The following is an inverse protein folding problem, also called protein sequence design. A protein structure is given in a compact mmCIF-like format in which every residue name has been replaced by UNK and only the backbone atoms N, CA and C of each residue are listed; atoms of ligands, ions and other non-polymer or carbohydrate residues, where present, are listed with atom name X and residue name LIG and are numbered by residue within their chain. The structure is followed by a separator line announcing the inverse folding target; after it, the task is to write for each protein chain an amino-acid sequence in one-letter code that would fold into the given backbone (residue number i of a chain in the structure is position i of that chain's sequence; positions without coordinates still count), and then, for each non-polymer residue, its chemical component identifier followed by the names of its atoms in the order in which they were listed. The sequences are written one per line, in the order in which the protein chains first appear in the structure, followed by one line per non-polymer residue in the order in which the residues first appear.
data_IF_140823509029
#
_entry.id   IF_140823509029
#
_cell.length_a   1.000
_cell.length_b   1.000
_cell.length_c   1.000
_cell.angle_alpha   90.00
_cell.angle_beta   90.00
_cell.angle_gamma   90.00
#
_symmetry.space_group_name_H-M   'P 1'
#
loop_
_entity.id
_entity.type
_entity.pdbx_description
1 polymer ?
#
# COMPACT_ATOMS: atom_id res chain seq x y z
N UNK A 1 -8.81 -10.62 17.10
CA UNK A 1 -9.57 -9.47 18.06
C UNK A 1 -9.39 -8.39 18.25
N UNK A 2 -10.03 -7.99 19.18
CA UNK A 2 -10.12 -6.45 20.02
C UNK A 2 -10.59 -5.97 21.15
N UNK A 3 -9.65 -5.97 21.90
CA UNK A 3 -10.15 -5.29 23.40
C UNK A 3 -10.21 -3.92 23.48
N UNK A 4 -11.21 -3.91 24.16
CA UNK A 4 -11.24 -2.14 24.66
C UNK A 4 -11.24 -1.83 25.74
N UNK A 5 -10.72 -0.82 26.28
CA UNK A 5 -10.73 -0.36 27.79
C UNK A 5 -11.29 1.24 28.50
N UNK A 6 -12.30 1.45 28.65
CA UNK A 6 -12.91 2.96 28.16
C UNK A 6 -12.73 3.51 27.07
N UNK A 7 -11.66 4.42 26.83
CA UNK A 7 -11.08 4.90 25.76
C UNK A 7 -9.85 3.93 25.12
N UNK A 8 -9.04 2.91 25.53
CA UNK A 8 -8.29 2.40 24.97
C UNK A 8 -8.37 1.21 24.04
N UNK A 9 -8.54 1.12 23.04
CA UNK A 9 -8.80 0.00 22.06
C UNK A 9 -7.23 -0.68 21.44
N UNK A 10 -7.36 -1.91 21.73
CA UNK A 10 -6.35 -2.78 21.14
C UNK A 10 -6.81 -3.62 20.57
N UNK A 11 -6.52 -3.81 19.25
CA UNK A 11 -6.04 -4.70 17.99
C UNK A 11 -5.38 -5.47 18.32
N UNK A 12 -5.30 -7.00 17.86
CA UNK A 12 -4.40 -8.25 17.90
C UNK A 12 -4.86 -9.23 16.92
N UNK A 13 -4.19 -9.64 16.07
CA UNK A 13 -4.34 -10.70 15.06
C UNK A 13 -2.61 -11.11 15.03
N UNK A 14 -3.41 -12.68 14.52
CA UNK A 14 -2.25 -13.52 14.53
C UNK A 14 -2.87 -14.60 13.14
N UNK A 15 -1.54 -14.72 12.69
CA UNK A 15 -1.94 -15.97 11.38
C UNK A 15 -0.69 -16.76 11.29
N UNK A 16 -1.37 -18.26 10.62
CA UNK A 16 -0.30 -18.84 10.47
C UNK A 16 -0.34 -19.40 9.38
N UNK A 17 1.00 -19.36 8.38
CA UNK A 17 0.43 -19.69 6.91
C UNK A 17 1.75 -20.83 6.44
N UNK A 18 1.05 -21.69 5.64
CA UNK A 18 1.60 -23.01 5.05
C UNK A 18 1.82 -22.57 3.42
N UNK A 19 2.87 -22.86 3.03
CA UNK A 19 3.05 -23.46 1.64
C UNK A 19 3.98 -24.14 1.06
N UNK A 20 3.38 -24.99 0.15
CA UNK A 20 4.29 -25.99 -0.12
C UNK A 20 3.82 -25.85 -2.35
N UNK A 21 5.35 -25.70 -2.57
CA UNK A 21 5.58 -25.40 -3.88
C UNK A 21 6.38 -26.23 -4.46
N UNK A 22 6.20 -26.26 -5.72
CA UNK A 22 6.66 -27.67 -6.97
C UNK A 22 7.00 -26.53 -8.37
N UNK A 23 8.19 -26.06 -8.45
CA UNK A 23 8.43 -26.17 -10.00
C UNK A 23 9.53 -27.27 -10.62
N UNK A 24 8.68 -27.58 -12.13
CA UNK A 24 9.50 -28.39 -12.41
C UNK A 24 9.70 -27.69 -13.88
N UNK A 25 11.18 -27.97 -13.87
CA UNK A 25 11.55 -27.19 -15.36
C UNK A 25 11.90 -28.70 -16.27
N UNK A 26 10.90 -28.24 -16.88
CA UNK A 26 10.90 -29.83 -18.51
C UNK A 26 11.82 -29.75 -19.39
N UNK A 27 12.56 -28.72 -19.13
CA UNK A 27 13.83 -28.98 -20.12
C UNK A 27 14.67 -29.42 -19.83
N UNK A 28 14.92 -29.25 -18.91
CA UNK A 28 15.92 -29.90 -17.31
C UNK A 28 15.69 -31.17 -16.85
N UNK A 29 14.35 -31.36 -17.01
CA UNK A 29 13.84 -32.86 -16.46
C UNK A 29 13.69 -32.80 -14.88
N UNK A 30 14.05 -31.68 -14.05
CA UNK A 30 14.42 -31.32 -12.43
C UNK A 30 13.01 -30.70 -12.19
N UNK A 31 13.12 -31.31 -10.52
CA UNK A 31 11.91 -30.70 -10.01
C UNK A 31 12.56 -30.11 -8.92
N UNK A 32 12.25 -28.79 -8.40
CA UNK A 32 12.21 -28.21 -6.96
C UNK A 32 11.40 -28.05 -6.29
N UNK A 33 11.47 -28.43 -4.79
CA UNK A 33 10.13 -28.23 -3.62
C UNK A 33 10.64 -27.28 -2.29
N UNK A 34 9.65 -26.44 -2.14
CA UNK A 34 10.05 -26.26 -1.22
C UNK A 34 8.62 -25.98 -0.22
N UNK A 35 9.28 -25.81 0.86
CA UNK A 35 7.77 -25.90 2.35
C UNK A 35 7.96 -24.86 3.27
N UNK A 36 7.20 -23.49 3.05
CA UNK A 36 7.63 -22.76 4.01
C UNK A 36 6.38 -22.86 4.79
N UNK A 37 6.66 -22.28 5.86
CA UNK A 37 6.23 -22.09 7.36
C UNK A 37 6.20 -20.88 8.03
N UNK A 38 5.22 -20.15 8.12
CA UNK A 38 5.17 -18.64 9.23
C UNK A 38 4.21 -18.10 9.32
N UNK A 39 4.51 -18.13 10.86
CA UNK A 39 3.99 -17.10 12.10
C UNK A 39 3.93 -16.04 11.59
N UNK A 40 2.67 -14.62 11.41
CA UNK A 40 2.76 -13.18 11.12
C UNK A 40 1.50 -12.76 12.57
N UNK A 41 2.31 -11.44 13.14
CA UNK A 41 0.97 -11.05 14.04
C UNK A 41 1.29 -9.70 13.64
N UNK A 42 0.12 -9.34 14.34
CA UNK A 42 0.03 -7.53 14.69
C UNK A 42 -0.99 -6.71 15.44
N UNK A 43 -0.58 -6.06 16.06
CA UNK A 43 -1.27 -5.30 17.02
C UNK A 43 -0.78 -3.96 17.18
N UNK A 44 -1.82 -3.39 17.66
CA UNK A 44 -1.99 -1.72 17.97
C UNK A 44 -2.35 -1.62 19.31
N UNK A 45 -2.26 -0.24 19.47
CA UNK A 45 -3.13 0.75 20.37
C UNK A 45 -3.67 2.05 19.74
N UNK A 46 -4.90 2.07 20.03
CA UNK A 46 -5.77 3.58 19.64
C UNK A 46 -6.00 3.99 20.92
N UNK A 47 -5.82 5.69 21.53
CA UNK A 47 -6.46 6.18 22.28
C UNK A 47 -7.70 6.94 21.71
N UNK A 48 -8.88 6.70 21.74
CA UNK A 48 -10.42 7.32 21.39
C UNK A 48 -10.50 8.17 22.44
N UNK A 49 -10.60 9.65 21.96
CA UNK A 49 -10.96 11.39 22.57
C UNK A 49 -12.21 11.10 22.17
N UNK A 50 -13.15 12.20 23.18
CA UNK A 50 -14.63 12.32 23.14
C UNK A 50 -14.31 13.70 21.62
N UNK A 51 -13.28 13.80 21.41
CA UNK A 51 -13.81 15.06 19.99
C UNK A 51 -13.27 14.16 18.98
N UNK A 52 -13.57 12.83 18.30
CA UNK A 52 -13.34 12.49 17.22
C UNK A 52 -11.99 12.32 17.13
N UNK A 53 -10.84 12.44 17.84
CA UNK A 53 -9.59 12.54 17.32
C UNK A 53 -9.02 11.14 18.18
N UNK A 54 -8.39 10.25 17.40
CA UNK A 54 -7.76 8.76 17.66
C UNK A 54 -6.52 8.71 17.44
N UNK A 55 -5.51 8.66 17.73
CA UNK A 55 -4.04 8.58 17.88
C UNK A 55 -3.96 7.55 17.75
N UNK A 56 -2.61 6.28 17.17
CA UNK A 56 -2.67 5.40 17.38
C UNK A 56 -0.99 4.75 16.89
N UNK A 57 -0.43 3.72 17.37
CA UNK A 57 0.70 3.06 16.88
C UNK A 57 0.08 1.46 16.71
N UNK A 58 0.66 1.32 15.32
CA UNK A 58 0.39 -0.02 15.15
C UNK A 58 1.67 -0.65 14.77
N UNK A 59 1.86 -2.41 14.93
CA UNK A 59 2.73 -3.25 14.11
C UNK A 59 2.32 -4.26 13.61
N UNK A 60 2.78 -4.45 12.50
CA UNK A 60 2.60 -5.40 11.57
C UNK A 60 3.51 -6.65 10.90
N UNK A 61 3.63 -7.52 10.48
CA UNK A 61 4.45 -8.62 10.25
C UNK A 61 3.50 -9.15 8.42
N UNK A 62 4.65 -9.29 7.90
CA UNK A 62 3.43 -9.61 6.21
C UNK A 62 4.69 -10.89 5.75
N UNK A 63 4.34 -11.86 4.89
CA UNK A 63 4.88 -13.37 3.90
C UNK A 63 4.18 -13.29 3.22
N UNK A 64 5.24 -13.35 1.90
CA UNK A 64 4.49 -13.89 0.86
C UNK A 64 5.66 -14.51 0.23
N UNK A 65 5.07 -15.95 0.04
CA UNK A 65 6.00 -16.84 -0.76
C UNK A 65 5.99 -16.50 -2.10
N UNK A 66 7.37 -17.13 -2.64
CA UNK A 66 7.63 -16.26 -4.13
C UNK A 66 7.27 -17.54 -4.82
N UNK A 67 6.44 -17.20 -6.04
CA UNK A 67 6.39 -18.07 -7.25
C UNK A 67 7.57 -17.89 -8.11
N UNK A 68 8.55 -17.07 -8.31
CA UNK A 68 9.74 -17.30 -9.07
C UNK A 68 10.68 -18.38 -8.75
N UNK A 69 11.78 -18.65 -9.84
CA UNK A 69 12.51 -19.18 -9.97
C UNK A 69 14.38 -18.96 -10.13
N UNK A 70 15.17 -19.18 -9.43
CA UNK A 70 16.32 -18.28 -10.10
C UNK A 70 16.84 -18.98 -11.13
N UNK A 71 18.27 -18.66 -11.55
CA UNK A 71 19.09 -19.12 -12.68
C UNK A 71 19.35 -20.72 -12.26
N UNK A 72 19.43 -21.30 -11.39
CA UNK A 72 19.53 -22.44 -10.99
C UNK A 72 18.25 -23.51 -10.58
N UNK A 73 17.11 -22.44 -10.81
CA UNK A 73 15.67 -23.69 -10.79
C UNK A 73 15.05 -23.73 -9.52
N UNK A 74 15.53 -22.94 -8.72
CA UNK A 74 15.53 -23.21 -6.94
C UNK A 74 14.23 -22.26 -7.01
N UNK A 75 13.70 -22.45 -6.13
CA UNK A 75 12.47 -21.64 -5.70
C UNK A 75 12.80 -20.67 -4.88
N UNK A 76 12.38 -19.23 -4.97
CA UNK A 76 13.33 -18.30 -3.67
C UNK A 76 12.47 -18.48 -2.24
N UNK A 77 13.51 -17.94 -1.42
CA UNK A 77 12.57 -17.56 -0.34
C UNK A 77 11.99 -16.48 -0.10
N UNK A 78 10.37 -16.72 0.18
CA UNK A 78 9.45 -15.99 0.75
C UNK A 78 9.70 -14.58 1.37
N UNK A 79 9.35 -13.21 0.67
CA UNK A 79 9.54 -11.83 1.20
C UNK A 79 8.43 -11.75 2.54
N UNK A 80 9.41 -11.11 3.74
CA UNK A 80 8.99 -11.29 4.95
C UNK A 80 8.80 -9.45 4.96
N UNK A 81 7.91 -8.94 4.95
CA UNK A 81 7.67 -7.46 5.76
C UNK A 81 7.38 -7.22 7.35
N UNK A 82 7.86 -6.56 7.89
CA UNK A 82 7.85 -5.49 8.97
C UNK A 82 7.07 -3.94 9.06
N UNK A 83 6.18 -3.58 9.48
CA UNK A 83 5.68 -2.67 9.21
C UNK A 83 5.52 -1.85 10.52
N UNK A 84 6.02 -0.48 10.92
CA UNK A 84 5.99 0.36 12.32
C UNK A 84 5.26 1.48 11.90
N UNK A 85 3.76 2.12 12.08
CA UNK A 85 3.36 3.01 11.92
C UNK A 85 2.75 3.81 13.24
N UNK A 86 2.83 4.95 13.17
CA UNK A 86 2.16 6.06 14.17
C UNK A 86 1.23 7.03 13.69
N UNK A 87 0.15 6.93 13.56
CA UNK A 87 -0.74 8.23 12.93
C UNK A 87 -2.12 8.78 14.43
N UNK A 88 -3.08 9.32 12.90
CA UNK A 88 -4.07 10.00 13.84
C UNK A 88 -4.99 10.22 13.01
N UNK A 89 -6.44 9.70 13.03
CA UNK A 89 -7.58 9.55 13.09
C UNK A 89 -8.22 10.29 13.46
N UNK A 90 -9.25 11.73 12.28
CA UNK A 90 -10.13 12.53 12.90
C UNK A 90 -11.68 11.88 12.12
N UNK A 91 -12.70 11.45 13.42
CA UNK A 91 -13.82 11.29 12.84
C UNK A 91 -14.57 11.81 13.68
N UNK A 92 -15.28 13.75 13.57
CA UNK A 92 -15.93 13.73 14.39
C UNK A 92 -17.51 13.45 14.56
N UNK A 93 -18.47 13.61 15.56
CA UNK A 93 -19.35 12.70 15.65
C UNK A 93 -20.67 13.70 14.63
N UNK A 94 -20.57 15.14 14.66
CA UNK A 94 -21.07 16.09 13.97
C UNK A 94 -20.87 16.57 12.58
N UNK A 95 -19.89 15.70 11.85
CA UNK A 95 -19.78 15.88 10.58
C UNK A 95 -19.29 14.40 9.88
N UNK A 96 -19.71 14.92 8.72
CA UNK A 96 -19.30 13.19 7.81
C UNK A 96 -18.11 13.49 7.35
N UNK A 97 -16.99 13.76 8.41
CA UNK A 97 -15.43 13.70 7.57
C UNK A 97 -14.89 12.65 8.45
N UNK A 98 -14.33 12.03 7.74
CA UNK A 98 -13.10 10.82 8.10
C UNK A 98 -11.51 11.74 7.68
N UNK A 99 -10.83 12.45 8.80
CA UNK A 99 -9.36 12.34 7.89
C UNK A 99 -8.12 11.41 8.99
N UNK A 100 -7.31 10.77 7.74
CA UNK A 100 -6.17 10.10 8.44
C UNK A 100 -4.92 10.46 7.92
N UNK A 101 -3.94 10.70 9.52
CA UNK A 101 -2.43 11.30 8.52
C UNK A 101 -1.73 9.65 9.76
N UNK A 102 -0.31 9.49 8.92
CA UNK A 102 -0.03 8.21 9.33
C UNK A 102 1.91 9.02 9.18
N UNK A 103 2.56 8.41 9.59
CA UNK A 103 3.89 8.39 9.49
C UNK A 103 4.56 6.43 9.58
N UNK A 104 5.04 6.33 8.78
CA UNK A 104 5.47 4.81 8.89
C UNK A 104 7.04 4.80 8.76
N UNK A 105 7.36 3.10 8.70
CA UNK A 105 8.79 2.94 8.65
C UNK A 105 8.61 1.02 8.70
N UNK A 106 8.48 0.86 7.36
CA UNK A 106 8.25 -0.65 6.39
C UNK A 106 9.58 -1.64 6.04
N UNK A 107 10.01 -2.67 6.71
CA UNK A 107 11.47 -2.95 6.08
C UNK A 107 10.53 -4.30 5.44
N UNK A 108 11.35 -4.37 4.12
CA UNK A 108 10.90 -5.54 3.45
C UNK A 108 12.56 -6.76 3.18
N UNK A 109 12.37 -7.78 3.20
CA UNK A 109 13.14 -8.43 3.08
C UNK A 109 12.98 -9.85 1.77
N UNK A 110 14.03 -10.31 1.34
CA UNK A 110 13.81 -11.40 0.50
C UNK A 110 13.70 -10.64 -1.20
N UNK A 111 13.79 -9.54 -0.82
CA UNK A 111 12.74 -8.83 -2.23
C UNK A 111 13.80 -8.94 -3.54
N UNK A 112 13.09 -9.52 -4.88
CA UNK A 112 13.28 -10.10 -5.71
C UNK A 112 13.45 -8.76 -6.24
N UNK A 113 15.16 -8.59 -7.30
CA UNK A 113 15.01 -7.78 -8.50
C UNK A 113 15.56 -8.39 -9.79
N UNK A 114 15.55 -7.77 -11.05
CA UNK A 114 16.35 -7.98 -11.77
C UNK A 114 18.31 -8.46 -11.61
N UNK A 115 18.18 -9.68 -12.31
CA UNK A 115 19.94 -10.11 -12.18
C UNK A 115 20.40 -8.96 -12.98
N UNK A 116 21.42 -8.06 -11.92
CA UNK A 116 22.26 -6.87 -12.38
C UNK A 116 23.13 -7.73 -13.64
N UNK A 117 23.86 -8.83 -13.35
CA UNK A 117 24.67 -9.15 -14.79
C UNK A 117 23.39 -9.18 -15.77
N UNK A 118 22.47 -9.12 -15.77
CA UNK A 118 21.59 -8.86 -17.52
C UNK A 118 21.20 -9.86 -18.10
N UNK A 119 21.28 -11.12 -17.24
CA UNK A 119 19.89 -12.41 -17.10
C UNK A 119 18.47 -11.78 -17.53
N UNK A 120 17.57 -12.85 -17.73
CA UNK A 120 16.31 -12.95 -18.20
C UNK A 120 15.96 -13.37 -16.42
N UNK A 121 16.68 -13.59 -15.46
CA UNK A 121 16.06 -14.29 -13.73
C UNK A 121 16.00 -13.27 -12.98
N UNK A 122 15.51 -13.54 -12.04
CA UNK A 122 15.42 -12.57 -11.14
C UNK A 122 16.70 -12.65 -10.08
N UNK A 123 16.97 -12.52 -8.72
CA UNK A 123 18.04 -12.52 -7.88
C UNK A 123 17.80 -11.85 -6.87
N UNK A 124 17.75 -12.57 -5.09
CA UNK A 124 17.49 -11.85 -4.35
C UNK A 124 17.94 -10.78 -4.19
N UNK A 125 17.21 -9.55 -4.00
CA UNK A 125 17.85 -8.08 -3.80
C UNK A 125 17.96 -7.83 -2.43
N UNK A 126 18.19 -8.78 -1.43
CA UNK A 126 18.53 -8.29 0.07
C UNK A 126 17.28 -7.55 0.90
N UNK A 127 17.60 -6.03 1.33
CA UNK A 127 16.19 -5.72 1.98
C UNK A 127 16.05 -3.96 1.46
N UNK A 128 15.01 -3.98 1.51
CA UNK A 128 14.62 -2.68 0.79
C UNK A 128 13.71 -2.06 2.50
N UNK A 129 13.76 -0.98 2.66
CA UNK A 129 13.49 -0.01 3.85
C UNK A 129 12.55 0.93 3.02
N UNK A 130 11.56 1.23 3.77
CA UNK A 130 10.53 2.31 2.65
C UNK A 130 9.86 2.91 3.93
N UNK A 131 10.20 4.34 4.31
CA UNK A 131 9.69 5.48 5.13
C UNK A 131 8.75 6.52 4.92
N UNK A 132 7.67 6.79 5.08
CA UNK A 132 7.03 7.68 4.68
C UNK A 132 5.55 8.27 5.26
N UNK A 133 4.90 9.36 4.40
CA UNK A 133 3.77 10.07 5.62
C UNK A 133 2.92 10.09 4.46
N UNK A 134 1.64 9.62 5.31
CA UNK A 134 0.61 9.16 4.39
C UNK A 134 -0.96 10.11 4.69
N UNK A 135 -1.58 10.80 4.01
CA UNK A 135 -2.69 11.56 4.57
C UNK A 135 -4.19 10.95 3.64
N UNK A 136 -5.18 10.78 4.75
CA UNK A 136 -5.89 10.67 3.20
C UNK A 136 -7.40 10.96 4.06
N UNK A 137 -8.55 12.15 3.11
CA UNK A 137 -9.50 12.60 3.62
C UNK A 137 -10.37 11.99 3.07
N UNK A 138 -11.78 12.13 3.63
CA UNK A 138 -13.20 11.92 2.71
C UNK A 138 -13.79 12.35 3.81
N UNK A 139 -14.70 13.30 2.47
CA UNK A 139 -15.97 14.66 3.75
C UNK A 139 -16.72 14.88 2.77
N UNK A 140 -18.35 14.24 3.18
CA UNK A 140 -19.27 14.98 2.56
C UNK A 140 -19.34 16.31 2.77
N UNK A 141 -19.04 17.54 2.32
CA UNK A 141 -19.36 18.85 2.64
C UNK A 141 -20.83 19.55 2.24
N UNK A 142 -21.20 18.75 1.85
CA UNK A 142 -22.77 19.27 1.79
C UNK A 142 -23.60 18.04 1.30
N UNK A 143 -24.86 17.61 1.80
CA UNK A 143 -25.59 16.71 1.37
C UNK A 143 -25.81 16.34 -0.68
N UNK A 144 -25.18 17.22 -1.41
CA UNK A 144 -25.03 17.49 -2.34
C UNK A 144 -23.59 16.95 -2.92
N UNK A 145 -22.18 17.47 -2.23
CA UNK A 145 -20.98 17.47 -2.35
C UNK A 145 -20.36 16.54 -1.85
N UNK A 146 -19.04 15.30 -2.42
CA UNK A 146 -18.32 14.52 -1.43
C UNK A 146 -16.88 14.75 -2.00
N UNK A 147 -15.64 14.57 -1.40
CA UNK A 147 -14.32 14.58 -1.77
C UNK A 147 -13.86 13.95 -1.31
N UNK A 148 -12.87 13.03 -1.68
CA UNK A 148 -11.89 12.11 -1.34
C UNK A 148 -10.37 12.43 -1.88
N UNK A 149 -9.48 12.62 -1.08
CA UNK A 149 -8.50 13.03 -1.42
C UNK A 149 -7.61 12.53 -0.32
N UNK A 150 -6.05 11.93 -1.26
CA UNK A 150 -5.12 11.22 -0.27
C UNK A 150 -3.47 11.94 -1.09
N UNK A 151 -2.53 11.90 -0.66
CA UNK A 151 -1.12 12.19 -0.21
C UNK A 151 -0.14 11.30 0.22
N UNK A 152 0.76 10.54 -0.30
CA UNK A 152 1.64 9.94 0.16
C UNK A 152 2.76 10.15 -0.20
N UNK A 153 3.89 10.93 0.45
CA UNK A 153 5.33 10.83 0.48
C UNK A 153 6.34 9.60 0.77
N UNK A 154 7.00 9.09 0.20
CA UNK A 154 7.66 7.56 0.04
C UNK A 154 9.13 7.71 -0.20
N UNK A 155 10.17 7.52 0.94
CA UNK A 155 11.46 7.67 0.27
C UNK A 155 11.89 6.06 1.20
N UNK A 156 12.40 5.43 0.05
CA UNK A 156 12.49 3.68 -0.13
C UNK A 156 14.24 3.84 -0.88
N UNK A 157 14.90 2.95 -0.21
CA UNK A 157 16.50 2.56 -0.58
C UNK A 157 16.18 1.28 -0.14
N UNK A 158 17.18 0.40 -0.90
CA UNK A 158 17.85 -0.97 -1.23
C UNK A 158 19.23 -0.20 0.41
N UNK A 159 18.80 -1.38 1.14
CA UNK A 159 19.67 -1.33 2.73
C UNK A 159 20.88 -2.41 2.99
N UNK A 160 20.57 -3.46 2.24
CA UNK A 160 22.12 -4.86 2.67
C UNK A 160 21.80 -4.99 1.07
N UNK A 161 21.70 -4.76 0.16
CA UNK A 161 22.45 -5.55 -0.96
C UNK A 161 23.72 -4.63 -1.37
N UNK A 162 24.30 -5.70 -2.09
CA UNK A 162 25.97 -5.39 -2.24
C UNK A 162 26.04 -4.07 -3.39
N UNK A 163 25.17 -4.50 -4.12
CA UNK A 163 25.24 -3.68 -5.81
C UNK A 163 24.46 -2.24 -5.87
N UNK A 164 23.08 -2.52 -5.28
CA UNK A 164 22.41 -1.05 -4.81
C UNK A 164 21.93 -0.51 -3.88
N UNK A 165 22.98 -0.62 -2.91
CA UNK A 165 22.71 -0.39 -1.47
C UNK A 165 22.69 1.24 -1.53
N UNK A 166 22.00 1.62 -0.81
CA UNK A 166 21.45 3.41 -0.98
C UNK A 166 20.62 3.95 -2.09
N UNK A 167 20.32 3.31 -3.11
CA UNK A 167 19.50 3.22 -4.58
C UNK A 167 18.11 3.49 -4.16
N UNK A 168 17.07 4.01 -4.64
CA UNK A 168 15.63 3.94 -5.21
C UNK A 168 15.37 2.48 -5.63
N UNK A 169 14.40 1.42 -4.96
CA UNK A 169 13.90 0.26 -5.96
C UNK A 169 12.57 0.95 -6.90
N UNK A 170 13.54 0.22 -8.25
CA UNK A 170 12.64 1.07 -9.45
C UNK A 170 11.26 0.52 -9.26
N UNK A 171 10.30 1.64 -9.87
CA UNK A 171 8.96 1.69 -9.72
C UNK A 171 8.65 2.51 -8.86
N UNK A 172 8.71 3.07 -7.32
CA UNK A 172 8.88 3.61 -6.62
C UNK A 172 8.39 5.28 -6.52
N UNK A 173 7.69 5.84 -6.72
CA UNK A 173 7.74 7.03 -6.78
C UNK A 173 7.59 7.90 -5.51
N UNK A 174 8.62 9.05 -5.40
CA UNK A 174 8.58 9.41 -3.83
C UNK A 174 7.25 10.35 -3.69
N UNK A 175 6.54 11.00 -4.38
CA UNK A 175 5.21 11.65 -4.10
C UNK A 175 4.23 10.97 -5.26
N UNK A 176 2.91 10.62 -4.12
CA UNK A 176 1.67 10.42 -5.20
C UNK A 176 0.55 11.39 -4.71
N UNK A 177 -0.46 11.53 -5.43
CA UNK A 177 -1.31 12.29 -5.08
C UNK A 177 -3.12 11.60 -5.75
N UNK A 178 -3.98 11.79 -5.27
CA UNK A 178 -5.15 11.82 -5.64
C UNK A 178 -6.07 12.88 -4.98
N UNK A 179 -7.51 13.33 -6.11
CA UNK A 179 -8.28 14.02 -5.40
C UNK A 179 -9.31 14.07 -6.39
N UNK A 180 -10.93 13.60 -6.13
CA UNK A 180 -11.84 13.09 -6.61
C UNK A 180 -12.72 14.38 -5.37
N UNK A 181 -13.72 14.64 -6.88
CA UNK A 181 -14.49 15.60 -6.63
C UNK A 181 -15.85 14.89 -6.79
N UNK A 182 -17.49 14.94 -6.41
CA UNK A 182 -18.15 14.65 -6.87
C UNK A 182 -19.54 15.37 -6.26
N UNK A 183 -20.74 16.11 -7.22
CA UNK A 183 -21.89 17.01 -7.45
C UNK A 183 -22.98 15.87 -6.93
N UNK A 184 -24.08 15.23 -6.67
CA UNK A 184 -25.56 15.21 -6.67
C UNK A 184 -26.13 16.24 -6.57
N UNK A 185 -27.51 16.12 -7.98
CA UNK A 185 -28.46 16.78 -7.66
C UNK A 185 -29.66 16.24 -7.20
N UNK A 186 -29.67 16.93 -6.16
CA UNK A 186 -31.13 16.53 -5.64
C UNK A 186 -32.66 17.03 -6.20
N UNK A 187 -32.71 18.13 -6.28
CA UNK A 187 -33.80 19.31 -6.88
C UNK A 187 -33.62 19.49 -8.27
N UNK A 188 -35.05 19.98 -8.97
CA UNK A 188 -34.78 20.61 -9.90
C UNK A 188 -34.91 19.70 -11.30
N UNK A 189 -34.79 19.66 -12.27
CA UNK A 189 -34.60 19.42 -13.40
C UNK A 189 -33.59 17.94 -14.22
N UNK A 190 -32.82 18.49 -13.00
CA UNK A 190 -31.36 17.59 -13.08
C UNK A 190 -31.22 16.54 -11.80
N UNK A 191 -32.61 16.33 -11.07
CA UNK A 191 -32.89 15.61 -9.80
C UNK A 191 -32.21 14.22 -10.02
N UNK A 192 -31.18 13.52 -9.41
CA UNK A 192 -30.84 12.42 -9.36
C UNK A 192 -29.46 12.03 -10.54
N UNK A 193 -29.14 13.37 -11.32
CA UNK A 193 -27.79 12.97 -11.74
C UNK A 193 -26.86 13.56 -10.86
N UNK A 194 -25.66 12.56 -11.22
CA UNK A 194 -24.37 13.13 -10.19
C UNK A 194 -23.16 13.14 -11.37
N UNK A 195 -22.48 14.39 -11.21
CA UNK A 195 -21.34 15.06 -11.82
C UNK A 195 -20.10 14.36 -11.07
N UNK A 196 -18.98 14.10 -11.62
CA UNK A 196 -17.81 13.54 -10.60
C UNK A 196 -16.58 13.87 -11.64
N UNK A 197 -15.52 14.16 -10.89
CA UNK A 197 -14.07 14.18 -11.61
C UNK A 197 -13.08 14.50 -10.57
N UNK A 198 -12.42 13.72 -10.96
CA UNK A 198 -10.96 13.51 -10.03
C UNK A 198 -9.30 13.55 -10.91
N UNK A 199 -8.40 13.69 -10.37
CA UNK A 199 -7.20 13.67 -10.54
C UNK A 199 -6.35 12.67 -9.70
N UNK A 200 -5.01 12.12 -10.84
CA UNK A 200 -3.98 11.18 -9.97
C UNK A 200 -2.82 11.81 -10.44
N UNK A 201 -1.91 11.96 -9.92
CA UNK A 201 -0.75 12.63 -9.75
C UNK A 201 0.16 11.43 -9.09
N UNK A 202 0.83 10.78 -10.50
CA UNK A 202 1.82 9.83 -10.16
C UNK A 202 3.73 10.66 -10.49
N UNK A 203 4.59 11.01 -9.60
CA UNK A 203 6.10 11.57 -9.08
C UNK A 203 6.51 10.72 -9.89
N UNK A 204 7.40 11.05 -10.83
CA UNK A 204 8.67 10.33 -11.59
C UNK A 204 9.33 9.02 -10.04
N UNK A 205 9.74 8.48 -10.97
CA UNK A 205 10.29 6.87 -10.15
C UNK A 205 11.80 6.57 -11.11
N UNK A 206 12.55 5.81 -10.99
CA UNK A 206 13.31 5.37 -11.09
C UNK A 206 12.91 3.91 -12.51
N UNK A 207 13.27 3.22 -13.33
CA UNK A 207 12.78 2.84 -14.14
C UNK A 207 13.55 1.24 -14.00
N UNK A 208 15.09 1.57 -13.21
CA UNK A 208 15.66 0.26 -13.21
C UNK A 208 16.26 0.28 -11.88
N UNK A 209 17.01 -0.77 -10.69
CA UNK A 209 17.27 -0.86 -9.30
C UNK A 209 18.56 -0.09 -9.26
N UNK A 210 19.56 0.27 -10.60
CA UNK A 210 20.61 0.76 -11.14
C UNK A 210 20.20 2.35 -10.97
N UNK A 211 19.40 2.84 -10.55
CA UNK A 211 18.62 4.43 -11.02
C UNK A 211 19.54 5.16 -12.19
N UNK A 212 19.69 4.62 -12.88
CA UNK A 212 20.81 4.84 -14.41
C UNK A 212 19.49 5.72 -15.39
N UNK A 213 18.39 5.48 -15.24
CA UNK A 213 17.36 6.30 -16.04
C UNK A 213 15.78 6.88 -15.00
N UNK A 214 15.35 7.67 -15.49
CA UNK A 214 13.67 7.95 -14.65
C UNK A 214 12.92 8.34 -15.61
N UNK A 215 11.57 7.61 -15.20
CA UNK A 215 10.20 7.79 -15.95
C UNK A 215 9.27 8.53 -15.34
N UNK A 216 9.27 9.80 -15.98
CA UNK A 216 8.43 10.94 -16.29
C UNK A 216 7.46 11.23 -14.84
N UNK A 217 7.01 12.11 -14.42
CA UNK A 217 5.89 12.05 -13.57
C UNK A 217 4.62 12.15 -14.20
N UNK A 218 3.25 12.04 -14.52
CA UNK A 218 2.28 11.92 -15.11
C UNK A 218 1.00 12.40 -14.31
N UNK A 219 -0.25 12.41 -15.02
CA UNK A 219 -1.32 12.86 -14.13
C UNK A 219 -2.24 12.30 -14.99
N UNK A 220 -3.65 11.47 -14.73
CA UNK A 220 -4.54 10.83 -15.11
C UNK A 220 -5.89 11.82 -14.57
N UNK A 221 -7.02 12.46 -15.72
CA UNK A 221 -7.77 12.17 -15.30
C UNK A 221 -8.96 11.76 -15.46
N UNK A 222 -9.72 11.59 -14.01
CA UNK A 222 -11.13 10.99 -14.16
C UNK A 222 -12.39 11.63 -14.13
N UNK A 223 -13.25 11.17 -15.08
CA UNK A 223 -14.88 11.78 -14.90
C UNK A 223 -15.83 10.50 -15.19
N UNK A 224 -17.14 11.12 -14.11
CA UNK A 224 -18.35 10.47 -13.81
C UNK A 224 -19.73 10.88 -14.34
N UNK A 225 -20.87 10.84 -15.13
CA UNK A 225 -21.40 11.24 -14.93
C UNK A 225 -22.75 9.56 -14.79
N UNK A 226 -23.71 9.77 -13.75
CA UNK A 226 -24.62 8.69 -13.23
C UNK A 226 -25.98 9.95 -12.90
N UNK A 227 -27.19 8.96 -13.38
CA UNK A 227 -28.31 9.45 -13.23
C UNK A 227 -28.48 8.05 -12.49
N UNK A 228 -29.90 8.34 -11.49
CA UNK A 228 -30.29 7.80 -10.78
C UNK A 228 -31.79 7.93 -11.09
N UNK A 229 -32.63 6.69 -11.68
CA UNK A 229 -33.69 6.66 -12.30
C UNK A 229 -34.78 6.05 -11.26
N UNK A 230 -35.37 6.98 -10.78
CA UNK A 230 -36.34 6.66 -9.49
C UNK A 230 -37.20 5.60 -10.51
N UNK A 231 -37.06 4.57 -8.99
CA UNK A 231 -38.13 3.55 -9.83
C UNK A 231 -39.09 3.83 -9.66
N UNK A 232 -40.48 4.10 -10.54
CA UNK A 232 -41.69 4.42 -10.54
C UNK A 232 -42.56 3.04 -9.48
#
# INVERSE_FOLDING_TARGET
DQAQWDKVLVPLGGRYDWADQESLNRVAGTTDKRDDKQFTWRGGVNYLFDNGVTPYFSYSESFEPSSQVGKDGNIFAPSKGKQYEVGVKYVPEDRPIVVTGAVYNLTKTNNLMADPEGSFFSVEGGEIRARGVEIEAKAALSASVNVVGSYTYTDAEYTTDTTYKGNTPAQVPKHMASLWADYTFFDGPLSGLTLGTGGRYTGSSYGDPANSFKVGSYTVVDALVRYDLARV
#
